data_IF_041660178110
#
_entry.id   IF_041660178110
#
_cell.length_a   1.000
_cell.length_b   1.000
_cell.length_c   1.000
_cell.angle_alpha   90.00
_cell.angle_beta   90.00
_cell.angle_gamma   90.00
#
_symmetry.space_group_name_H-M   'P 1'
#
loop_
_entity.id
_entity.type
_entity.pdbx_description
1 polymer ?
#
# COMPACT_ATOMS: atom_id res chain seq x y z
N UNK A 1 -21.34 6.05 11.01
CA UNK A 1 -20.27 6.34 11.64
C UNK A 1 -19.04 6.11 10.22
N UNK A 2 -18.21 6.74 9.63
CA UNK A 2 -17.10 5.92 9.02
C UNK A 2 -16.43 5.08 9.44
N UNK A 3 -15.52 3.92 9.06
CA UNK A 3 -14.51 3.03 9.84
C UNK A 3 -12.91 3.82 9.17
N UNK A 4 -12.10 3.33 10.27
CA UNK A 4 -10.73 3.55 10.34
C UNK A 4 -9.99 2.92 9.07
N UNK A 5 -9.59 3.07 8.35
CA UNK A 5 -8.76 2.29 7.44
C UNK A 5 -7.20 2.40 7.07
N UNK A 6 -6.43 1.74 8.14
CA UNK A 6 -4.77 1.68 7.81
C UNK A 6 -4.02 1.30 6.83
N UNK A 7 -3.69 1.88 5.82
CA UNK A 7 -2.93 1.26 5.43
C UNK A 7 -1.60 0.82 5.92
N UNK A 8 -0.67 -0.27 5.54
CA UNK A 8 0.67 -0.69 5.28
C UNK A 8 1.16 -0.55 3.98
N UNK A 9 2.30 0.31 4.27
CA UNK A 9 2.97 0.34 2.93
C UNK A 9 4.30 -0.10 2.60
N UNK A 10 4.94 -0.97 3.12
CA UNK A 10 6.09 -1.51 3.04
C UNK A 10 7.11 -1.35 1.88
N UNK A 11 8.22 -0.10 2.43
CA UNK A 11 8.43 0.52 1.20
C UNK A 11 10.20 0.66 1.72
N UNK A 12 11.46 1.20 1.10
CA UNK A 12 12.48 0.90 1.68
C UNK A 12 13.09 2.47 0.79
N UNK A 13 14.39 2.80 2.02
CA UNK A 13 15.22 4.05 1.31
C UNK A 13 15.57 4.31 0.46
N UNK A 14 15.45 4.99 -0.75
CA UNK A 14 15.55 5.08 -1.74
C UNK A 14 14.54 5.01 -3.15
N UNK A 15 13.41 4.04 -2.16
CA UNK A 15 12.14 4.53 -3.55
C UNK A 15 11.22 5.33 -3.12
N UNK A 16 11.71 6.57 -3.60
CA UNK A 16 11.07 7.74 -3.02
C UNK A 16 9.74 8.09 -3.79
N UNK A 17 9.11 7.09 -4.67
CA UNK A 17 8.03 7.26 -4.89
C UNK A 17 6.83 7.17 -4.07
N UNK A 18 6.38 8.32 -4.88
CA UNK A 18 4.85 8.18 -3.74
C UNK A 18 4.33 6.93 -4.25
N UNK A 19 3.56 5.98 -3.36
CA UNK A 19 2.23 5.39 -4.09
C UNK A 19 0.81 5.68 -4.60
N UNK A 20 0.95 5.94 -6.05
CA UNK A 20 -0.58 6.80 -6.40
C UNK A 20 -1.43 5.69 -6.24
N UNK A 21 -1.67 5.11 -6.03
CA UNK A 21 -2.75 4.34 -5.69
C UNK A 21 -3.66 4.31 -4.04
N UNK A 22 -2.75 4.32 -3.16
CA UNK A 22 -3.11 5.10 -1.84
C UNK A 22 -3.58 6.20 -1.43
N UNK A 23 -2.70 6.84 -2.23
CA UNK A 23 -3.37 8.23 -2.68
C UNK A 23 -4.75 8.78 -2.99
N UNK A 24 -5.02 7.64 -4.13
CA UNK A 24 -6.36 7.27 -4.86
C UNK A 24 -7.28 6.99 -3.55
N UNK A 25 -7.08 5.53 -3.52
CA UNK A 25 -7.69 5.37 -2.24
C UNK A 25 -8.04 5.98 -1.06
N UNK A 26 -6.69 6.80 -0.61
CA UNK A 26 -7.32 7.77 0.67
C UNK A 26 -8.28 8.75 0.33
N UNK A 27 -8.44 9.46 -1.67
CA UNK A 27 -9.10 10.41 -1.38
C UNK A 27 -10.28 9.82 -1.45
N UNK A 28 -10.49 8.75 -2.50
CA UNK A 28 -11.99 8.04 -2.56
C UNK A 28 -12.73 7.38 -1.27
N UNK A 29 -11.71 6.87 -0.44
CA UNK A 29 -12.42 6.71 0.99
C UNK A 29 -13.07 7.97 2.26
N UNK A 30 -11.81 9.18 1.96
CA UNK A 30 -11.97 10.29 2.35
C UNK A 30 -13.69 10.79 2.19
N UNK A 31 -14.19 10.51 0.35
CA UNK A 31 -15.58 11.26 -0.18
C UNK A 31 -16.69 10.36 0.94
N UNK A 32 -16.29 9.53 1.08
CA UNK A 32 -16.97 8.42 1.73
C UNK A 32 -17.13 8.07 3.31
N UNK A 33 -16.60 9.24 3.80
CA UNK A 33 -17.01 9.93 5.25
C UNK A 33 -16.40 8.30 6.08
N UNK A 34 -14.85 7.80 5.30
CA UNK A 34 -14.27 6.97 6.08
C UNK A 34 -12.77 7.74 6.78
N UNK A 35 -11.98 7.43 7.58
CA UNK A 35 -10.79 7.94 8.51
C UNK A 35 -9.37 7.10 7.91
N UNK A 36 -8.52 7.67 6.83
CA UNK A 36 -7.13 7.40 6.14
C UNK A 36 -6.25 7.79 7.10
N UNK A 37 -5.55 6.68 7.19
CA UNK A 37 -4.00 6.68 7.79
C UNK A 37 -3.47 5.75 6.59
N UNK A 38 -2.02 6.04 6.91
CA UNK A 38 -0.72 5.39 6.02
C UNK A 38 0.33 4.88 7.34
N UNK A 39 0.59 3.73 7.47
CA UNK A 39 2.44 3.32 7.66
C UNK A 39 3.41 2.94 6.78
N UNK A 40 3.87 4.09 6.79
CA UNK A 40 4.90 3.99 5.67
C UNK A 40 6.43 4.06 5.71
N UNK A 41 6.79 2.76 5.61
CA UNK A 41 8.24 2.34 6.01
C UNK A 41 9.48 2.97 5.59
N UNK A 42 9.57 3.81 3.95
CA UNK A 42 10.38 4.70 3.40
C UNK A 42 11.55 5.19 4.07
N UNK A 43 10.97 5.83 4.91
CA UNK A 43 11.84 6.40 5.65
C UNK A 43 12.21 5.96 7.26
N UNK A 44 12.20 4.50 7.56
CA UNK A 44 12.87 3.92 8.58
C UNK A 44 13.86 2.92 7.95
N UNK A 45 14.73 2.05 8.94
CA UNK A 45 15.89 1.36 9.20
C UNK A 45 15.03 0.37 9.26
N UNK A 46 15.11 -0.64 8.14
CA UNK A 46 14.09 -1.84 7.71
C UNK A 46 15.37 -2.82 6.95
N UNK A 47 15.79 -4.18 7.80
CA UNK A 47 16.52 -4.50 7.39
C UNK A 47 15.77 -5.65 5.83
N UNK A 48 15.42 -5.31 5.26
CA UNK A 48 14.54 -5.40 4.05
C UNK A 48 14.74 -4.85 2.65
N UNK A 49 14.70 -5.78 1.85
CA UNK A 49 14.78 -4.88 0.29
C UNK A 49 15.80 -4.50 -0.18
N UNK A 50 16.90 -5.23 -0.10
CA UNK A 50 18.74 -5.28 -0.57
C UNK A 50 18.76 -4.68 -2.31
N UNK A 51 17.33 -4.44 -2.83
CA UNK A 51 17.94 -4.18 -4.29
C UNK A 51 17.33 -3.07 -4.14
N UNK A 52 16.56 -2.31 -3.73
CA UNK A 52 15.45 -0.90 -3.26
C UNK A 52 15.78 0.04 -2.39
N UNK A 53 16.99 -0.64 -1.64
CA UNK A 53 17.54 0.53 -0.58
C UNK A 53 18.82 1.69 -1.22
N UNK A 54 18.76 1.58 -2.10
CA UNK A 54 20.24 2.56 -2.74
C UNK A 54 21.18 2.21 -2.54
N UNK A 55 21.87 0.81 -1.82
CA UNK A 55 23.18 0.39 -1.77
C UNK A 55 23.72 -0.45 -3.04
N UNK A 56 23.23 -0.26 -4.13
CA UNK A 56 23.36 -0.46 -5.48
C UNK A 56 24.25 1.18 -6.04
N UNK A 57 23.69 2.33 -5.42
CA UNK A 57 23.85 3.15 -5.86
C UNK A 57 25.79 3.48 -5.69
N UNK A 58 25.93 3.20 -4.35
CA UNK A 58 28.02 3.24 -4.00
C UNK A 58 28.63 2.30 -5.11
N UNK A 59 28.05 1.24 -5.87
CA UNK A 59 28.74 0.19 -6.78
C UNK A 59 28.38 1.10 -8.36
N UNK A 60 27.45 2.45 -8.49
CA UNK A 60 27.40 3.27 -9.58
C UNK A 60 27.93 4.30 -9.47
N UNK A 61 28.98 4.80 -8.40
CA UNK A 61 29.55 5.71 -8.24
C UNK A 61 28.81 7.19 -8.38
N UNK A 62 27.25 6.70 -7.82
CA UNK A 62 26.25 7.60 -8.17
C UNK A 62 26.40 9.01 -6.93
N UNK A 63 26.78 10.25 -7.23
CA UNK A 63 26.99 11.64 -6.24
C UNK A 63 25.62 11.71 -5.48
N UNK A 64 25.58 11.41 -3.86
CA UNK A 64 24.53 11.43 -3.03
C UNK A 64 24.75 13.16 -3.04
N UNK A 65 22.94 13.30 -3.33
CA UNK A 65 22.62 14.43 -2.87
C UNK A 65 22.52 15.26 -1.55
N UNK A 66 23.59 14.12 -0.80
CA UNK A 66 23.40 14.59 0.80
C UNK A 66 23.24 16.03 1.72
N UNK A 67 23.84 17.10 0.96
CA UNK A 67 23.53 18.43 1.51
C UNK A 67 22.08 18.96 1.24
N UNK A 68 21.82 18.96 0.31
CA UNK A 68 20.20 19.19 -0.35
C UNK A 68 19.36 18.13 0.15
N UNK A 69 19.43 17.13 0.67
CA UNK A 69 18.76 15.84 0.98
C UNK A 69 18.52 16.31 2.40
N UNK A 70 19.17 16.48 3.47
CA UNK A 70 18.95 16.65 4.46
C UNK A 70 18.19 17.93 4.61
N UNK A 71 18.75 19.45 4.20
CA UNK A 71 17.44 20.16 4.34
C UNK A 71 16.49 19.94 4.03
N UNK A 72 16.13 19.16 2.88
CA UNK A 72 15.08 18.75 2.90
C UNK A 72 14.33 17.52 3.65
N UNK A 73 14.98 16.89 4.25
CA UNK A 73 14.56 16.09 5.91
C UNK A 73 14.61 14.77 4.65
N UNK A 74 15.02 14.33 3.87
CA UNK A 74 15.36 13.34 2.79
C UNK A 74 16.15 12.47 3.64
N UNK A 75 16.04 11.92 4.99
CA UNK A 75 16.88 11.05 5.99
C UNK A 75 15.68 9.56 6.62
N UNK A 76 16.80 8.44 6.65
CA UNK A 76 16.14 7.88 7.83
C UNK A 76 15.81 8.15 8.83
N UNK A 77 14.47 8.07 9.59
CA UNK A 77 14.59 8.62 10.51
C UNK A 77 15.28 7.80 12.04
N UNK A 78 14.93 8.61 12.87
CA UNK A 78 16.05 7.68 14.35
C UNK A 78 15.54 7.06 15.18
N UNK A 79 13.67 7.27 14.71
CA UNK A 79 13.05 6.50 15.81
C UNK A 79 12.43 4.90 15.14
N UNK A 80 12.10 4.11 16.33
CA UNK A 80 12.00 2.82 15.60
C UNK A 80 10.49 2.79 14.96
N UNK A 81 10.51 2.24 14.21
CA UNK A 81 9.16 2.02 13.14
C UNK A 81 8.48 0.68 14.22
N UNK A 82 8.45 -0.48 14.78
CA UNK A 82 7.95 -1.21 15.52
C UNK A 82 6.83 -0.08 16.59
N UNK A 83 7.96 0.62 17.62
CA UNK A 83 7.38 1.55 18.47
C UNK A 83 6.06 2.51 17.96
N UNK A 84 6.36 3.00 16.51
CA UNK A 84 5.47 4.05 16.01
C UNK A 84 4.45 3.34 15.68
N UNK A 85 4.39 2.33 14.52
CA UNK A 85 3.26 1.43 14.58
C UNK A 85 2.38 1.30 15.94
N UNK A 86 2.83 0.47 17.04
CA UNK A 86 2.34 0.31 17.96
C UNK A 86 1.48 1.15 18.39
N UNK A 87 2.20 2.91 18.53
CA UNK A 87 1.62 4.05 18.95
C UNK A 87 0.83 4.44 17.95
N UNK A 88 0.60 4.68 16.72
CA UNK A 88 -0.19 4.90 15.55
C UNK A 88 -1.40 4.05 15.86
N UNK A 89 -1.45 2.35 15.97
CA UNK A 89 -2.48 1.68 16.22
C UNK A 89 -3.62 1.75 17.45
N UNK A 90 -2.57 2.51 18.05
CA UNK A 90 -3.53 2.65 19.63
C UNK A 90 -4.13 4.11 19.72
N UNK A 91 -3.36 4.99 18.64
CA UNK A 91 -4.11 6.30 18.60
C UNK A 91 -5.30 6.12 17.68
N UNK A 92 -5.42 5.65 16.18
CA UNK A 92 -6.00 5.47 15.19
C UNK A 92 -6.94 4.25 15.38
N UNK A 93 -6.74 3.20 15.99
CA UNK A 93 -8.10 2.29 16.19
C UNK A 93 -7.96 1.77 15.02
N UNK A 94 -7.62 1.30 13.52
CA UNK A 94 -8.26 0.59 12.74
C UNK A 94 -9.40 -0.46 12.61
N UNK A 95 -10.05 -0.05 11.65
CA UNK A 95 -11.38 -0.96 11.52
C UNK A 95 -10.70 -2.11 10.50
N UNK A 96 -9.93 -2.03 9.55
CA UNK A 96 -9.38 -2.61 8.42
C UNK A 96 -7.65 -1.98 8.20
N UNK A 97 -6.79 -3.34 8.32
CA UNK A 97 -5.42 -3.10 7.91
C UNK A 97 -5.79 -3.22 6.30
N UNK A 98 -5.03 -2.16 5.42
CA UNK A 98 -4.82 -2.66 3.68
C UNK A 98 -2.87 -2.91 3.54
N UNK A 99 -2.80 -3.70 3.43
CA UNK A 99 -1.48 -3.96 2.81
C UNK A 99 -1.24 -3.60 1.27
N UNK A 100 -0.55 -3.18 0.86
CA UNK A 100 -0.25 -2.11 -0.31
C UNK A 100 1.30 -3.22 -0.63
N UNK A 101 1.50 -4.26 -1.50
CA UNK A 101 2.74 -4.02 -1.58
C UNK A 101 3.22 -4.79 -3.40
N UNK A 102 4.31 -4.76 -3.62
CA UNK A 102 5.12 -5.41 -4.95
C UNK A 102 6.13 -6.84 -4.17
N UNK A 103 5.99 -7.20 -5.11
CA UNK A 103 6.70 -8.86 -4.51
C UNK A 103 7.76 -8.45 -4.15
N UNK A 104 8.46 -7.41 -4.37
CA UNK A 104 10.03 -7.29 -3.75
C UNK A 104 9.76 -6.87 -1.59
N UNK A 105 9.01 -6.22 -1.65
CA UNK A 105 7.97 -5.56 -0.90
C UNK A 105 7.15 -6.27 -0.13
N UNK A 106 6.68 -7.65 -0.02
CA UNK A 106 6.07 -8.60 0.19
C UNK A 106 6.13 -9.09 1.58
N UNK A 107 7.90 -9.51 1.39
CA UNK A 107 8.27 -9.94 3.19
C UNK A 107 8.23 -8.86 4.12
N UNK A 108 8.92 -7.79 3.57
CA UNK A 108 9.11 -6.76 5.01
C UNK A 108 7.29 -6.48 5.25
N UNK A 109 6.25 -6.69 4.37
CA UNK A 109 4.61 -6.44 4.49
C UNK A 109 4.10 -7.39 5.51
N UNK A 110 4.69 -8.75 5.37
CA UNK A 110 4.29 -9.83 6.05
C UNK A 110 4.65 -9.52 7.53
N UNK A 111 6.60 -9.03 7.57
CA UNK A 111 6.99 -9.08 8.48
C UNK A 111 6.35 -7.50 10.00
N UNK A 112 5.86 -6.83 9.14
CA UNK A 112 4.94 -5.28 9.79
C UNK A 112 4.03 -5.94 10.07
N UNK A 113 3.00 -7.10 9.57
CA UNK A 113 1.51 -7.59 9.84
C UNK A 113 2.37 -8.79 11.09
N UNK A 114 3.31 -9.24 11.28
CA UNK A 114 4.00 -10.38 12.53
C UNK A 114 3.87 -9.88 13.61
N UNK A 115 4.50 -8.29 13.53
CA UNK A 115 4.86 -7.51 14.43
C UNK A 115 3.46 -7.01 15.14
N UNK A 116 2.59 -6.60 14.51
CA UNK A 116 1.16 -6.49 14.89
C UNK A 116 -0.14 -7.53 15.57
N UNK A 117 0.67 -8.99 15.01
CA UNK A 117 -0.32 -9.76 14.82
C UNK A 117 -1.74 -9.78 16.36
N UNK A 118 -0.76 -9.63 17.77
CA UNK A 118 -1.55 -10.09 18.65
C UNK A 118 -2.19 -8.65 18.93
N UNK A 119 -2.13 -7.54 18.16
CA UNK A 119 -3.14 -5.93 18.57
C UNK A 119 -4.09 -6.77 17.47
N UNK A 120 -3.82 -7.32 16.07
CA UNK A 120 -4.74 -7.70 14.88
C UNK A 120 -5.54 -8.79 15.87
N UNK A 121 -5.30 -10.21 16.34
CA UNK A 121 -5.98 -10.62 16.98
C UNK A 121 -7.15 -10.08 17.88
N UNK A 122 -6.67 -9.65 19.07
CA UNK A 122 -7.52 -9.10 20.23
C UNK A 122 -8.25 -8.05 19.82
N UNK A 123 -8.55 -7.66 18.87
CA UNK A 123 -9.35 -6.39 18.27
C UNK A 123 -10.07 -6.84 16.83
N UNK A 124 -9.77 -8.31 16.83
CA UNK A 124 -10.31 -8.72 15.23
C UNK A 124 -10.55 -8.21 13.87
N UNK A 125 -9.59 -7.42 13.53
CA UNK A 125 -9.32 -6.28 12.79
C UNK A 125 -8.58 -7.41 11.29
N UNK A 126 -9.67 -7.50 10.45
CA UNK A 126 -9.29 -7.86 9.07
C UNK A 126 -8.08 -6.96 8.20
N UNK A 127 -7.35 -8.11 7.34
CA UNK A 127 -6.19 -7.57 6.75
C UNK A 127 -6.88 -8.37 5.34
N UNK A 128 -6.67 -6.98 4.35
CA UNK A 128 -6.81 -6.83 2.98
C UNK A 128 -5.26 -6.72 2.35
N UNK A 129 -4.66 -7.82 1.69
CA UNK A 129 -3.96 -7.49 0.66
C UNK A 129 -4.12 -7.05 -0.73
N UNK A 130 -3.41 -6.07 -1.55
CA UNK A 130 -3.76 -5.94 -2.43
C UNK A 130 -2.12 -4.86 -3.05
N UNK A 131 -2.15 -4.38 -4.09
CA UNK A 131 -1.20 -4.09 -5.24
C UNK A 131 -0.68 -4.85 -6.10
N UNK A 132 0.10 -4.79 -6.69
CA UNK A 132 0.96 -5.15 -8.07
C UNK A 132 1.04 -6.73 -7.84
N UNK A 133 1.79 -7.06 -6.43
CA UNK A 133 2.06 -8.88 -6.27
C UNK A 133 0.63 -9.66 -5.94
N UNK A 134 -0.27 -9.18 -5.15
CA UNK A 134 -1.38 -9.92 -4.84
C UNK A 134 -2.24 -9.83 -5.95
N UNK A 135 -2.53 -9.16 -7.20
CA UNK A 135 -3.46 -9.44 -8.51
C UNK A 135 -2.40 -10.76 -9.05
N UNK A 136 -1.47 -10.30 -9.38
CA UNK A 136 -0.36 -11.67 -9.96
C UNK A 136 -0.08 -13.11 -9.39
N UNK A 137 -0.26 -12.89 -8.18
CA UNK A 137 -0.48 -13.83 -7.08
C UNK A 137 -0.65 -14.39 -6.15
N UNK A 138 -2.22 -14.43 -6.15
CA UNK A 138 -3.08 -13.90 -5.04
C UNK A 138 -3.43 -15.73 -4.19
N UNK A 139 -2.92 -16.68 -4.86
CA UNK A 139 -3.03 -17.78 -4.41
C UNK A 139 -1.82 -18.32 -3.15
N UNK A 140 -0.41 -17.22 -3.82
CA UNK A 140 0.98 -16.83 -3.06
C UNK A 140 0.24 -16.25 -1.49
N UNK A 141 -0.29 -15.42 -2.11
CA UNK A 141 -0.58 -14.26 -1.06
C UNK A 141 -1.69 -14.67 0.28
N UNK A 142 -2.86 -15.55 -0.23
CA UNK A 142 -3.66 -16.14 0.63
C UNK A 142 -3.22 -16.94 1.48
N UNK A 143 -2.30 -17.41 1.23
CA UNK A 143 -1.46 -18.51 1.83
C UNK A 143 -1.33 -18.22 3.09
N UNK A 144 -0.82 -16.77 3.37
CA UNK A 144 -0.51 -16.26 4.47
C UNK A 144 -1.48 -16.09 5.45
N UNK A 145 -1.23 -16.69 7.13
CA UNK A 145 -2.17 -17.14 8.14
C UNK A 145 -2.69 -15.09 8.52
N UNK A 146 -1.78 -14.39 8.37
CA UNK A 146 -2.27 -13.39 8.63
C UNK A 146 -3.32 -12.67 7.26
N UNK A 147 -3.25 -12.99 6.47
CA UNK A 147 -3.35 -12.50 5.53
C UNK A 147 -5.19 -12.70 5.51
N UNK A 148 -6.54 -12.23 5.61
CA UNK A 148 -7.73 -12.26 5.32
C UNK A 148 -8.63 -12.35 3.97
N UNK A 149 -7.89 -11.58 2.94
CA UNK A 149 -8.87 -11.30 2.13
C UNK A 149 -7.51 -10.61 1.25
N UNK A 150 -7.88 -11.01 -0.63
CA UNK A 150 -7.08 -10.60 -1.42
C UNK A 150 -7.63 -10.06 -2.29
N UNK A 151 -7.34 -8.55 -2.46
CA UNK A 151 -7.38 -7.71 -3.72
C UNK A 151 -6.95 -8.24 -5.46
N UNK A 152 -7.53 -8.79 -5.78
CA UNK A 152 -7.40 -8.96 -7.49
C UNK A 152 -7.51 -8.01 -8.06
N UNK A 153 -6.79 -7.51 -9.08
CA UNK A 153 -7.03 -5.98 -9.90
C UNK A 153 -7.29 -5.06 -8.86
N UNK A 154 -8.07 -3.66 -9.81
CA UNK A 154 -8.24 -2.88 -8.75
C UNK A 154 -8.70 -2.28 -8.17
N UNK A 155 -8.60 -1.32 -7.04
CA UNK A 155 -9.32 -1.67 -5.80
C UNK A 155 -10.26 -0.70 -5.10
N UNK A 156 -10.27 0.35 -5.82
CA UNK A 156 -11.45 1.25 -6.12
C UNK A 156 -12.69 1.15 -5.65
N UNK A 157 -13.54 0.40 -6.06
CA UNK A 157 -14.75 -0.35 -6.17
C UNK A 157 -14.47 -1.23 -4.76
N UNK A 158 -14.01 -2.11 -5.09
CA UNK A 158 -13.91 -3.17 -3.72
C UNK A 158 -13.61 -2.83 -3.14
N UNK A 159 -12.97 -1.91 -2.50
CA UNK A 159 -12.39 -0.66 -1.04
C UNK A 159 -13.78 0.17 -0.13
N UNK A 160 -14.39 0.28 -1.30
CA UNK A 160 -15.55 1.11 -1.08
C UNK A 160 -16.48 0.27 -0.81
N UNK A 161 -17.07 -1.09 -1.44
CA UNK A 161 -17.70 -2.03 -0.61
C UNK A 161 -17.85 -3.03 0.27
N UNK A 162 -16.13 -3.23 0.32
CA UNK A 162 -15.37 -3.62 1.78
C UNK A 162 -15.78 -2.68 2.87
N UNK A 163 -15.87 -1.53 2.99
CA UNK A 163 -15.76 -0.96 3.78
C UNK A 163 -17.05 -0.63 4.65
N UNK A 164 -17.67 -0.17 3.26
CA UNK A 164 -19.63 0.29 3.54
C UNK A 164 -19.78 -1.46 4.41
N UNK A 165 -19.49 -2.66 3.98
CA UNK A 165 -19.78 -3.69 4.65
C UNK A 165 -19.58 -4.20 6.16
N UNK A 166 -18.19 -3.45 6.04
CA UNK A 166 -17.29 -3.68 7.80
C UNK A 166 -18.34 -2.50 8.77
N UNK A 167 -18.67 -1.05 8.08
CA UNK A 167 -18.65 -0.46 8.56
C UNK A 167 -20.60 -0.92 9.22
N UNK A 168 -21.15 -1.23 8.49
CA UNK A 168 -22.59 -2.35 8.52
C UNK A 168 -22.52 -3.48 9.65
N UNK A 169 -21.72 -4.26 9.76
CA UNK A 169 -21.10 -5.74 10.36
C UNK A 169 -21.96 -6.55 9.39
N UNK A 170 -22.18 -6.45 8.10
CA UNK A 170 -22.44 -7.66 6.81
C UNK A 170 -20.92 -7.96 6.75
N UNK A 171 -21.84 -9.08 5.69
CA UNK A 171 -20.78 -9.89 5.22
C UNK A 171 -20.16 -9.63 3.96
N UNK A 172 -19.10 -9.66 4.17
CA UNK A 172 -18.14 -8.66 2.82
C UNK A 172 -17.61 -10.88 1.49
N UNK A 173 -18.52 -11.38 1.46
CA UNK A 173 -18.30 -12.44 1.25
C UNK A 173 -18.20 -12.46 -0.74
N UNK A 174 -19.11 -11.86 -0.71
CA UNK A 174 -19.46 -10.98 -2.38
C UNK A 174 -19.17 -9.54 -3.04
N UNK A 175 -18.07 -9.42 -2.21
CA UNK A 175 -17.42 -8.06 -2.98
C UNK A 175 -16.39 -8.28 -3.89
N UNK A 176 -17.21 -7.36 -5.29
CA UNK A 176 -16.15 -7.96 -6.35
C UNK A 176 -14.52 -7.96 -5.90
N UNK A 177 -13.35 -8.57 -6.75
CA UNK A 177 -12.27 -8.32 -6.69
C UNK A 177 -11.78 -8.95 -5.86
N UNK A 178 -12.30 -9.27 -4.49
CA UNK A 178 -12.02 -10.20 -3.40
C UNK A 178 -11.98 -11.71 -3.75
N UNK A 179 -10.64 -12.42 -2.93
CA UNK A 179 -10.67 -13.53 -2.89
C UNK A 179 -10.79 -13.39 -0.99
N UNK A 180 -11.91 -14.62 -0.26
CA UNK A 180 -11.82 -13.93 0.94
C UNK A 180 -11.45 -15.33 1.48
N UNK A 181 -10.72 -15.22 2.56
CA UNK A 181 -10.66 -16.80 3.61
C UNK A 181 -11.47 -16.37 4.52
N UNK A 182 -11.85 -17.87 5.15
CA UNK A 182 -12.21 -18.26 6.78
C UNK A 182 -11.60 -19.80 7.04
N UNK A 183 -11.54 -19.00 8.61
CA UNK A 183 -10.77 -20.42 8.92
C UNK A 183 -9.51 -20.90 8.28
N UNK A 184 -8.41 -19.70 7.59
CA UNK A 184 -7.31 -20.22 6.88
C UNK A 184 -7.34 -20.89 5.69
N UNK A 185 -8.52 -20.75 4.93
CA UNK A 185 -8.71 -20.84 3.98
C UNK A 185 -9.92 -20.27 2.74
N UNK A 186 -9.58 -20.30 1.71
CA UNK A 186 -10.29 -19.46 0.85
C UNK A 186 -11.83 -20.09 0.18
N UNK A 187 -12.66 -19.60 0.68
CA UNK A 187 -14.19 -19.52 0.61
C UNK A 187 -14.30 -19.05 -0.18
N UNK A 188 -14.18 -18.04 -0.85
CA UNK A 188 -15.04 -17.40 -1.66
C UNK A 188 -13.72 -16.72 -3.19
N UNK A 189 -13.83 -17.13 -4.39
CA UNK A 189 -12.89 -16.12 -4.96
C UNK A 189 -14.35 -15.22 -6.21
N UNK A 190 -14.25 -14.05 -5.77
CA UNK A 190 -15.00 -13.40 -6.60
C UNK A 190 -14.61 -13.06 -7.96
N UNK A 191 -15.55 -12.39 -8.77
CA UNK A 191 -14.78 -12.41 -10.38
C UNK A 191 -14.24 -10.72 -10.07
N UNK A 192 -13.27 -10.25 -11.21
CA UNK A 192 -12.94 -9.33 -11.10
C UNK A 192 -13.69 -8.18 -12.06
N UNK A 193 -13.81 -7.00 -11.34
CA UNK A 193 -15.05 -6.29 -12.07
C UNK A 193 -14.13 -5.42 -13.79
N UNK A 194 -15.00 -4.86 -14.50
CA UNK A 194 -14.52 -3.73 -15.53
C UNK A 194 -13.53 -2.97 -14.79
N UNK A 195 -12.61 -2.61 -15.79
CA UNK A 195 -11.77 -1.09 -15.40
C UNK A 195 -12.64 -0.08 -14.84
N UNK A 196 -11.98 0.12 -13.89
CA UNK A 196 -12.21 1.60 -13.82
C UNK A 196 -12.09 2.85 -14.53
N UNK A 197 -13.22 3.77 -14.87
CA UNK A 197 -12.87 4.82 -15.16
C UNK A 197 -12.02 6.00 -14.92
N UNK A 198 -10.53 5.78 -14.60
CA UNK A 198 -10.47 7.06 -13.89
C UNK A 198 -10.44 8.29 -13.86
N UNK A 199 -11.32 8.96 -14.62
CA UNK A 199 -11.91 9.83 -15.15
C UNK A 199 -12.79 10.54 -13.86
N UNK A 200 -13.04 9.64 -13.23
CA UNK A 200 -13.98 9.40 -11.93
C UNK A 200 -13.75 9.50 -10.74
N UNK A 201 -12.07 9.43 -10.78
CA UNK A 201 -11.57 9.73 -9.43
C UNK A 201 -11.21 11.02 -8.88
N UNK A 202 -11.61 11.21 -7.46
CA UNK A 202 -11.08 12.11 -7.49
C UNK A 202 -9.47 12.44 -7.59
N UNK A 203 -8.91 13.58 -7.37
CA UNK A 203 -7.48 14.12 -7.59
C UNK A 203 -7.15 13.50 -5.75
N UNK A 204 -5.64 12.91 -6.16
CA UNK A 204 -4.73 12.22 -5.23
C UNK A 204 -4.56 12.71 -3.77
N UNK A 205 -4.80 11.95 -2.63
CA UNK A 205 -4.60 12.95 -1.58
C UNK A 205 -3.24 12.32 -1.24
N UNK A 206 -2.13 13.45 -1.34
CA UNK A 206 -0.76 13.28 -1.24
C UNK A 206 -1.04 13.66 0.11
N UNK A 207 -1.79 14.51 0.51
CA UNK A 207 -1.59 15.00 2.70
C UNK A 207 -1.42 13.96 3.26
N UNK A 208 -1.82 12.50 2.63
CA UNK A 208 -1.81 11.76 3.72
C UNK A 208 -0.09 11.12 4.02
N UNK A 209 0.31 11.48 3.25
CA UNK A 209 2.23 11.29 3.30
C UNK A 209 3.29 12.32 4.01
N UNK A 210 4.11 12.09 4.77
CA UNK A 210 4.84 13.39 5.02
C UNK A 210 5.51 13.68 3.95
N UNK A 211 5.57 15.31 4.18
CA UNK A 211 6.16 16.10 2.62
C UNK A 211 7.48 15.54 1.77
N UNK A 212 8.65 15.40 3.09
CA UNK A 212 9.23 14.69 2.52
C UNK A 212 9.54 13.51 0.97
N UNK A 213 8.04 13.46 1.63
CA UNK A 213 7.76 11.99 -0.06
C UNK A 213 7.58 12.53 -1.28
N UNK A 214 7.48 13.53 -1.33
CA UNK A 214 7.18 14.55 -2.93
C UNK A 214 8.48 14.78 -3.25
N UNK A 215 9.36 15.13 -2.21
CA UNK A 215 10.66 15.41 -3.69
C UNK A 215 11.55 14.87 -3.60
N UNK A 216 12.41 14.67 -4.85
CA UNK A 216 13.04 13.49 -5.69
C UNK A 216 13.99 13.97 -6.28
N UNK A 217 15.11 13.40 -6.78
CA UNK A 217 16.26 13.94 -7.24
C UNK A 217 16.13 13.63 -8.66
N UNK A 218 16.61 14.44 -9.44
CA UNK A 218 16.58 14.68 -10.86
C UNK A 218 17.30 15.44 -11.76
N UNK A 219 18.55 14.69 -12.29
CA UNK A 219 19.35 15.82 -13.11
C UNK A 219 20.21 16.57 -12.46
N UNK A 220 20.76 16.04 -11.19
CA UNK A 220 21.49 16.65 -10.20
C UNK A 220 20.73 17.67 -9.47
N UNK A 221 19.59 18.04 -9.20
CA UNK A 221 18.34 18.84 -8.59
C UNK A 221 17.51 17.97 -7.91
N UNK A 222 16.62 18.48 -6.65
CA UNK A 222 15.85 17.66 -5.73
C UNK A 222 14.54 18.71 -6.48
N UNK A 223 13.46 18.04 -6.67
CA UNK A 223 12.17 18.61 -7.08
C UNK A 223 10.84 18.47 -6.25
N UNK A 224 10.41 18.76 -6.20
CA UNK A 224 9.14 18.49 -5.36
C UNK A 224 8.06 17.98 -6.65
N UNK A 225 7.85 16.95 -6.46
CA UNK A 225 7.01 15.88 -7.47
C UNK A 225 5.88 15.37 -7.21
N UNK A 226 4.46 15.17 -7.41
CA UNK A 226 3.56 14.69 -7.70
C UNK A 226 3.12 13.61 -8.70
N UNK A 227 3.24 12.50 -8.70
CA UNK A 227 2.35 11.38 -9.03
C UNK A 227 1.25 12.06 -9.80
N UNK A 228 1.23 11.54 -10.99
CA UNK A 228 0.16 12.08 -11.99
C UNK A 228 -0.47 10.86 -12.61
N UNK A 229 -1.81 10.08 -12.60
CA UNK A 229 -2.39 9.09 -13.46
C UNK A 229 -2.88 9.48 -14.75
N UNK A 230 -2.07 10.11 -15.89
CA UNK A 230 -3.11 9.82 -17.25
C UNK A 230 -3.25 8.96 -18.14
N UNK A 231 -3.07 7.88 -17.84
CA UNK A 231 -3.63 6.60 -18.46
C UNK A 231 -3.71 5.14 -17.32
N UNK A 232 -4.37 4.19 -17.59
CA UNK A 232 -4.01 2.83 -17.40
C UNK A 232 -4.64 1.87 -18.34
N UNK A 233 -3.15 0.64 -17.20
CA UNK A 233 -3.38 -0.69 -18.71
C UNK A 233 -2.35 0.07 -19.71
N UNK A 234 -2.11 -0.78 -20.40
CA UNK A 234 -1.33 -0.80 -21.45
C UNK A 234 -1.62 -1.88 -22.86
N UNK A 235 -1.46 -1.17 -24.07
CA UNK A 235 -2.09 -1.44 -25.56
C UNK A 235 -0.82 -2.53 -25.56
N UNK A 236 0.78 -2.93 -25.32
CA UNK A 236 1.19 -3.61 -25.81
C UNK A 236 1.17 -5.12 -24.81
N UNK A 237 1.74 -6.02 -26.06
CA UNK A 237 1.73 -7.29 -25.46
C UNK A 237 3.30 -7.84 -25.31
N UNK A 238 4.10 -7.48 -24.77
CA UNK A 238 5.11 -7.18 -24.47
C UNK A 238 5.41 -8.60 -23.48
N UNK A 239 6.09 -10.13 -24.21
CA UNK A 239 6.53 -11.08 -23.02
C UNK A 239 6.84 -11.37 -21.66
N UNK A 240 7.63 -10.21 -21.57
CA UNK A 240 8.12 -10.36 -20.21
C UNK A 240 7.85 -9.06 -19.31
N UNK A 241 6.13 -8.43 -19.37
CA UNK A 241 5.30 -7.86 -19.09
C UNK A 241 4.17 -8.33 -18.60
N UNK A 242 3.93 -7.82 -17.22
CA UNK A 242 2.62 -8.02 -16.93
C UNK A 242 0.98 -7.11 -16.87
N UNK A 243 1.33 -5.83 -17.40
CA UNK A 243 0.48 -5.09 -17.78
C UNK A 243 -0.33 -5.44 -18.71
N UNK A 244 -0.41 -5.97 -19.22
CA UNK A 244 -1.59 -6.32 -20.32
C UNK A 244 -2.85 -6.98 -19.17
N UNK A 245 -2.43 -8.15 -18.84
CA UNK A 245 -3.03 -8.64 -17.99
C UNK A 245 -3.69 -8.25 -16.40
N UNK A 246 -3.83 -6.48 -16.67
CA UNK A 246 -4.48 -6.04 -15.58
C UNK A 246 -4.84 -4.96 -16.16
N UNK A 247 -5.62 -5.60 -17.49
CA UNK A 247 -7.00 -4.62 -18.08
C UNK A 247 -8.23 -5.43 -18.23
#
# INVERSE_FOLDING_TARGET
MGINVLFIYPNTFGMNMLPPAIATFSAILKQHNHQVQVFDTTYYAVDYGIDSDGSKEQGLNVIPFSKEMEKKNLRIKNTNWKTDLKKQLEEFKPDLLALSATEDMWELGIHILEEIKEYKQKNNIPVLAGGVFPTFAPEICSKHDLIDMVCVGEGENALIDLCKKIENKEDHLDVTNLWVKKDGKIVKKNTISNPVDINKNPIIDVSLFEENRLYRPMAGKIYKMFPVETIRGCPFTCKFCNSPDQM
#
